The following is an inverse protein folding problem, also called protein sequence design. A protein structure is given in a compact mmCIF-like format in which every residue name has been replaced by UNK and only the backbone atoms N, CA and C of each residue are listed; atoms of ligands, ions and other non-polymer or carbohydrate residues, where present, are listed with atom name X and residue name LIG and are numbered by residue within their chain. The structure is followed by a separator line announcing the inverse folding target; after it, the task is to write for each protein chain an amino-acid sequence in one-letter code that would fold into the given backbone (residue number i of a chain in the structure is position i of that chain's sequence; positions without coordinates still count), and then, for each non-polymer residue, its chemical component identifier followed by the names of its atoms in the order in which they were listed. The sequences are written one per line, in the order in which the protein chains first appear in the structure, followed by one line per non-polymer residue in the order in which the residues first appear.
data_IF_983663797402
#
_entry.id   IF_983663797402
#
_cell.length_a   1.000
_cell.length_b   1.000
_cell.length_c   1.000
_cell.angle_alpha   90.00
_cell.angle_beta   90.00
_cell.angle_gamma   90.00
#
_symmetry.space_group_name_H-M   'P 1'
#
loop_
_entity.id
_entity.type
_entity.pdbx_description
1 polymer ?
#
# COMPACT_ATOMS: atom_id res chain seq x y z
N UNK A 1 19.95 5.43 2.47
CA UNK A 1 19.11 6.37 2.68
C UNK A 1 17.86 6.31 1.94
N UNK A 2 16.53 5.70 2.45
CA UNK A 2 15.62 5.98 1.76
C UNK A 2 14.64 7.04 1.86
N UNK A 3 14.02 7.51 1.01
CA UNK A 3 13.81 9.22 1.20
C UNK A 3 12.52 9.12 1.29
N UNK A 4 12.19 9.52 1.99
CA UNK A 4 10.41 9.83 2.71
C UNK A 4 9.90 9.92 1.89
N UNK A 5 8.86 9.00 1.57
CA UNK A 5 7.04 9.01 0.40
C UNK A 5 6.52 10.20 1.26
N UNK A 6 6.53 11.06 -0.16
CA UNK A 6 5.68 12.91 0.00
C UNK A 6 4.35 12.13 0.04
N UNK A 7 3.49 12.54 1.72
CA UNK A 7 2.52 12.47 1.93
C UNK A 7 1.58 13.30 1.24
N UNK A 8 0.71 12.55 0.52
CA UNK A 8 -0.01 12.92 -0.71
C UNK A 8 -1.65 13.61 0.11
N UNK A 9 -1.23 13.06 1.60
CA UNK A 9 -2.48 13.91 2.53
C UNK A 9 -2.59 14.82 3.30
N UNK A 10 -1.14 15.81 3.11
CA UNK A 10 -1.09 17.05 3.84
C UNK A 10 -1.87 18.47 3.00
N UNK A 11 -2.67 18.60 3.77
CA UNK A 11 -3.42 19.92 3.55
C UNK A 11 -2.75 21.08 2.71
N UNK A 12 -1.10 21.16 2.81
CA UNK A 12 -0.53 22.32 2.04
C UNK A 12 0.07 21.80 0.84
N UNK A 13 -0.35 21.30 0.02
CA UNK A 13 0.15 20.31 -1.04
C UNK A 13 -1.28 20.20 -2.22
N UNK A 14 -1.16 20.96 -3.36
CA UNK A 14 -2.23 21.01 -4.19
C UNK A 14 -2.19 19.29 -4.37
N UNK A 15 -3.68 19.07 -4.14
CA UNK A 15 -4.04 17.46 -4.62
C UNK A 15 -3.91 17.76 -6.33
N UNK A 16 -3.15 16.92 -6.51
CA UNK A 16 -3.10 16.29 -8.21
C UNK A 16 -4.61 16.09 -8.79
N UNK A 17 -5.29 16.65 -9.38
CA UNK A 17 -6.98 16.01 -9.07
C UNK A 17 -7.25 15.12 -9.91
N UNK A 18 -6.01 14.80 -11.02
CA UNK A 18 -6.00 13.66 -11.71
C UNK A 18 -5.34 12.56 -11.06
N UNK A 19 -4.71 12.51 -10.29
CA UNK A 19 -3.77 11.43 -10.13
C UNK A 19 -4.01 9.95 -10.27
N UNK A 20 -5.68 9.82 -9.97
CA UNK A 20 -5.68 8.41 -10.25
C UNK A 20 -5.77 8.19 -12.18
N UNK A 21 -5.34 8.91 -12.71
CA UNK A 21 -4.98 8.50 -14.76
C UNK A 21 -3.28 8.18 -15.02
N UNK A 22 -2.64 8.38 -13.83
CA UNK A 22 -1.90 7.76 -13.66
C UNK A 22 -1.28 6.92 -12.77
N UNK A 23 -2.17 6.78 -11.82
CA UNK A 23 -1.21 5.60 -10.52
C UNK A 23 -1.83 4.41 -11.07
N UNK A 24 -0.87 3.42 -10.58
CA UNK A 24 -1.51 2.09 -10.34
C UNK A 24 -1.67 1.47 -9.34
N UNK A 25 -2.38 0.81 -10.05
CA UNK A 25 -3.62 -0.37 -9.05
C UNK A 25 -2.88 -1.49 -8.53
N UNK A 26 -3.46 -1.97 -7.47
CA UNK A 26 -2.93 -3.12 -7.35
C UNK A 26 -3.94 -3.58 -6.39
N UNK A 27 -4.87 -5.20 -6.99
CA UNK A 27 -5.82 -5.55 -5.94
C UNK A 27 -5.50 -6.20 -5.86
N UNK A 28 -5.69 -6.58 -4.03
CA UNK A 28 -4.53 -7.85 -3.30
C UNK A 28 -6.07 -8.58 -2.34
N UNK A 29 -5.91 -9.79 -2.66
CA UNK A 29 -7.26 -10.57 -2.28
C UNK A 29 -6.59 -11.16 -0.67
N UNK A 30 -6.82 -10.19 0.22
CA UNK A 30 -6.35 -10.43 1.96
C UNK A 30 -6.44 -12.02 2.35
N UNK A 31 -7.25 -12.74 2.34
CA UNK A 31 -7.11 -13.87 2.77
C UNK A 31 -6.19 -15.06 2.01
N UNK A 32 -6.21 -14.66 1.24
CA UNK A 32 -4.88 -15.04 0.35
C UNK A 32 -3.79 -14.90 0.16
N UNK A 33 -3.53 -13.58 1.26
CA UNK A 33 -1.92 -12.58 0.81
C UNK A 33 -1.24 -13.26 1.30
N UNK A 34 -1.61 -12.95 2.82
CA UNK A 34 -0.32 -12.97 4.08
C UNK A 34 -1.26 -13.17 5.36
N UNK A 35 -0.60 -14.45 6.34
CA UNK A 35 -1.67 -14.44 7.65
C UNK A 35 -0.22 -14.09 8.00
N UNK A 36 -0.39 -13.53 9.87
CA UNK A 36 0.12 -13.14 10.71
C UNK A 36 0.21 -13.82 11.91
N UNK A 37 -0.77 -14.59 12.09
CA UNK A 37 -1.41 -15.18 13.67
C UNK A 37 -1.34 -16.89 13.19
N UNK A 38 -1.21 -17.16 12.17
CA UNK A 38 -0.89 -18.75 11.80
C UNK A 38 -2.34 -19.71 11.53
N UNK A 39 -3.12 -19.00 11.60
CA UNK A 39 -4.86 -19.76 11.35
C UNK A 39 -5.01 -20.22 9.76
N UNK A 40 -3.49 -19.94 9.05
CA UNK A 40 -4.12 -20.65 7.69
C UNK A 40 -4.92 -19.25 6.51
N UNK A 41 -5.30 -18.27 7.09
CA UNK A 41 -5.80 -17.21 6.25
C UNK A 41 -5.24 -16.30 6.57
N UNK A 42 -5.08 -14.94 5.28
CA UNK A 42 -4.64 -13.76 5.08
C UNK A 42 -5.35 -13.00 6.07
N UNK A 43 -4.63 -11.95 6.63
CA UNK A 43 -5.70 -10.79 7.57
C UNK A 43 -4.78 -9.81 7.33
N UNK A 44 -5.26 -8.26 7.69
CA UNK A 44 -5.02 -7.32 7.48
C UNK A 44 -3.80 -7.15 8.47
N UNK A 45 -3.27 -7.47 9.00
CA UNK A 45 -1.75 -7.57 9.51
C UNK A 45 -0.83 -7.57 8.90
N UNK A 46 -1.16 -9.04 8.61
CA UNK A 46 -0.29 -9.55 7.28
C UNK A 46 -0.06 -8.70 6.01
N UNK A 47 -1.29 -8.27 5.62
CA UNK A 47 -1.37 -7.25 4.68
C UNK A 47 -0.21 -6.00 4.82
N UNK A 48 -0.43 -5.19 6.24
CA UNK A 48 0.47 -4.22 6.23
C UNK A 48 1.75 -4.51 6.64
N UNK A 49 2.35 -5.51 6.91
CA UNK A 49 3.51 -5.87 7.20
C UNK A 49 4.28 -6.49 5.71
N UNK A 50 3.54 -6.34 4.39
CA UNK A 50 4.22 -6.55 3.13
C UNK A 50 3.79 -5.20 2.20
N UNK A 51 3.30 -4.19 3.19
CA UNK A 51 3.23 -2.30 2.18
C UNK A 51 4.60 -2.38 1.72
N UNK A 52 5.77 -2.47 2.18
CA UNK A 52 7.15 -1.96 1.79
C UNK A 52 6.67 -2.74 0.77
N UNK A 53 6.46 -3.82 0.00
CA UNK A 53 6.87 -4.87 -1.01
C UNK A 53 5.92 -4.50 -1.92
N UNK A 54 4.95 -3.83 -1.65
CA UNK A 54 3.87 -3.34 -2.83
C UNK A 54 4.16 -2.03 -2.82
N UNK A 55 4.97 -1.24 -2.43
CA UNK A 55 5.55 0.51 -2.81
C UNK A 55 6.80 -0.18 -3.67
N UNK A 56 7.41 -1.06 -3.30
CA UNK A 56 8.95 -1.68 -4.75
C UNK A 56 8.43 -1.89 -5.46
N UNK A 57 7.01 -2.38 -5.64
CA UNK A 57 6.46 -2.88 -6.98
C UNK A 57 5.94 -1.52 -7.96
N UNK A 58 5.86 -0.41 -7.66
CA UNK A 58 5.37 0.52 -8.36
C UNK A 58 4.65 1.83 -7.92
#
# INVERSE_FOLDING_TARGET
MAQPVADPFRTETPRQPHWFKTAVFYEVSVRGYADSNGDGYGDLRGLINKLDHLQWLG
#
